data_IF_081430724069
#
_entry.id   IF_081430724069
#
_cell.length_a   1.000
_cell.length_b   1.000
_cell.length_c   1.000
_cell.angle_alpha   90.00
_cell.angle_beta   90.00
_cell.angle_gamma   90.00
#
_symmetry.space_group_name_H-M   'P 1'
#
loop_
_entity.id
_entity.type
_entity.pdbx_description
1 polymer ?
#
# COMPACT_ATOMS: atom_id res chain seq x y z
N UNK A 1 -54.75 6.95 -23.88
CA UNK A 1 -54.56 7.16 -22.67
C UNK A 1 -53.41 6.83 -22.50
N UNK A 2 -52.14 8.04 -22.78
CA UNK A 2 -50.92 7.57 -22.83
C UNK A 2 -50.62 9.26 -21.38
N UNK A 3 -49.35 8.68 -21.38
CA UNK A 3 -49.10 9.53 -20.31
C UNK A 3 -48.53 9.62 -18.44
N UNK A 4 -47.91 8.42 -18.69
CA UNK A 4 -47.52 8.06 -16.89
C UNK A 4 -46.39 7.11 -17.13
N UNK A 5 -45.43 7.08 -18.13
CA UNK A 5 -44.43 6.22 -18.28
C UNK A 5 -43.08 6.54 -18.16
N UNK A 6 -42.91 8.32 -18.18
CA UNK A 6 -41.36 8.90 -18.39
C UNK A 6 -40.91 9.97 -17.58
N UNK A 7 -40.95 9.75 -16.30
CA UNK A 7 -40.91 10.99 -14.85
C UNK A 7 -39.87 10.90 -14.37
N UNK A 8 -39.30 9.32 -14.28
CA UNK A 8 -39.11 8.69 -12.97
C UNK A 8 -37.15 8.31 -13.30
N UNK A 9 -36.56 8.72 -14.62
CA UNK A 9 -34.83 8.16 -15.16
C UNK A 9 -33.62 9.10 -14.71
N UNK A 10 -33.82 10.90 -15.28
CA UNK A 10 -32.82 11.02 -15.45
C UNK A 10 -32.00 11.88 -13.87
N UNK A 11 -32.87 12.06 -13.34
CA UNK A 11 -32.03 12.72 -11.71
C UNK A 11 -31.65 11.89 -10.82
N UNK A 12 -32.14 10.66 -10.92
CA UNK A 12 -31.89 9.58 -10.06
C UNK A 12 -30.36 8.86 -10.74
N UNK A 13 -30.21 8.98 -11.83
CA UNK A 13 -28.88 8.68 -12.64
C UNK A 13 -27.82 9.92 -12.26
N UNK A 14 -28.40 10.86 -12.34
CA UNK A 14 -27.10 11.92 -12.32
C UNK A 14 -26.64 11.90 -10.83
N UNK A 15 -27.84 12.15 -9.76
CA UNK A 15 -27.17 12.16 -8.21
C UNK A 15 -26.04 10.44 -8.14
N UNK A 16 -26.18 9.63 -8.68
CA UNK A 16 -25.50 8.36 -8.66
C UNK A 16 -24.71 8.68 -9.42
N UNK A 17 -24.08 9.31 -10.34
CA UNK A 17 -22.99 9.75 -10.81
C UNK A 17 -22.21 10.91 -10.43
N UNK A 18 -22.95 11.81 -9.87
CA UNK A 18 -22.44 12.49 -8.83
C UNK A 18 -20.83 12.31 -8.22
N UNK A 19 -20.03 13.21 -8.02
CA UNK A 19 -18.92 12.40 -6.91
C UNK A 19 -18.34 10.83 -7.18
N UNK A 20 -18.53 10.28 -8.33
CA UNK A 20 -17.77 8.69 -8.78
C UNK A 20 -16.79 9.33 -9.43
N UNK A 21 -15.24 8.79 -8.74
CA UNK A 21 -13.83 8.84 -9.60
C UNK A 21 -13.54 7.18 -9.85
N UNK A 22 -13.14 7.61 -10.99
CA UNK A 22 -12.94 6.28 -12.24
C UNK A 22 -11.35 6.50 -12.36
N UNK A 23 -10.86 5.48 -12.59
CA UNK A 23 -9.92 5.15 -13.91
C UNK A 23 -10.20 5.12 -15.02
N UNK A 24 -9.61 5.63 -15.95
CA UNK A 24 -9.70 5.70 -17.55
C UNK A 24 -8.61 5.38 -18.27
N UNK A 25 -8.64 4.81 -18.99
CA UNK A 25 -7.29 4.56 -20.27
C UNK A 25 -7.90 5.42 -21.41
N UNK A 26 -6.96 6.15 -21.94
CA UNK A 26 -7.06 6.51 -23.71
C UNK A 26 -6.79 5.41 -24.55
N UNK A 27 -8.08 5.08 -24.66
CA UNK A 27 -8.08 3.98 -26.33
C UNK A 27 -7.56 4.65 -27.20
N UNK A 28 -8.30 5.86 -27.81
CA UNK A 28 -8.05 6.46 -29.69
C UNK A 28 -8.03 7.90 -29.01
N UNK A 29 -7.24 8.43 -30.13
CA UNK A 29 -7.83 10.43 -30.02
C UNK A 29 -7.27 10.64 -31.35
N UNK A 30 -7.99 10.93 -32.52
CA UNK A 30 -8.03 10.98 -33.85
C UNK A 30 -7.65 12.18 -33.60
N UNK A 31 -7.20 12.83 -35.50
CA UNK A 31 -6.76 14.04 -35.88
C UNK A 31 -8.20 14.73 -36.27
N UNK A 32 -8.60 15.87 -35.23
CA UNK A 32 -9.92 16.34 -35.58
C UNK A 32 -10.97 16.41 -34.51
N UNK A 33 -10.27 15.21 -33.26
CA UNK A 33 -11.52 14.88 -32.85
C UNK A 33 -11.59 15.85 -31.19
N UNK A 34 -12.20 16.51 -30.55
CA UNK A 34 -12.40 17.13 -29.63
C UNK A 34 -12.18 16.79 -28.36
N UNK A 35 -12.23 15.69 -28.29
CA UNK A 35 -12.00 14.80 -27.09
C UNK A 35 -11.29 13.21 -27.41
N UNK A 36 -10.44 12.58 -26.58
CA UNK A 36 -10.33 10.86 -26.26
C UNK A 36 -11.16 10.42 -26.48
N UNK A 37 -11.70 9.05 -26.99
CA UNK A 37 -12.02 7.69 -26.64
C UNK A 37 -11.33 7.35 -25.48
N UNK A 38 -11.87 6.69 -24.20
CA UNK A 38 -11.56 5.89 -22.98
C UNK A 38 -12.11 5.23 -22.75
N UNK A 39 -11.32 3.87 -22.24
CA UNK A 39 -11.91 2.81 -21.98
C UNK A 39 -11.70 3.21 -20.21
N UNK A 40 -12.64 2.55 -19.66
CA UNK A 40 -13.21 2.76 -17.76
C UNK A 40 -12.27 1.83 -17.20
N UNK A 41 -10.91 1.41 -16.88
CA UNK A 41 -10.62 0.67 -16.26
C UNK A 41 -10.69 -0.36 -14.63
N UNK A 42 -11.07 0.84 -13.81
CA UNK A 42 -11.61 0.59 -12.16
C UNK A 42 -12.23 1.45 -12.18
N UNK A 43 -13.25 1.59 -10.78
CA UNK A 43 -13.67 2.52 -10.26
C UNK A 43 -13.56 2.09 -8.83
N UNK A 44 -12.58 3.60 -8.73
CA UNK A 44 -12.22 4.04 -7.47
C UNK A 44 -12.88 4.32 -6.32
N UNK A 45 -14.25 4.66 -6.87
CA UNK A 45 -14.91 5.02 -5.84
C UNK A 45 -16.16 6.31 -5.56
N UNK A 46 -17.17 5.95 -4.79
CA UNK A 46 -17.48 7.44 -4.44
C UNK A 46 -16.50 8.14 -3.59
N UNK A 47 -16.68 9.90 -3.42
CA UNK A 47 -15.84 10.76 -2.81
C UNK A 47 -15.78 12.24 -3.26
N UNK A 48 -15.36 13.01 -2.02
CA UNK A 48 -15.70 14.46 -2.38
C UNK A 48 -14.34 15.03 -2.77
N UNK A 49 -14.10 15.59 -4.23
CA UNK A 49 -12.76 16.35 -3.78
C UNK A 49 -12.59 17.05 -2.81
N UNK A 50 -11.18 17.19 -2.20
CA UNK A 50 -10.60 17.36 -0.41
C UNK A 50 -11.15 16.23 0.56
N UNK A 51 -11.45 15.55 0.82
CA UNK A 51 -11.80 14.37 1.34
C UNK A 51 -10.34 13.87 1.16
N UNK A 52 -9.68 13.46 1.87
CA UNK A 52 -8.05 13.33 2.10
C UNK A 52 -7.94 11.59 1.27
N UNK A 53 -9.49 10.75 2.15
CA UNK A 53 -8.83 9.06 1.77
C UNK A 53 -9.02 9.51 0.26
N UNK A 54 -10.20 9.86 0.17
CA UNK A 54 -10.65 9.30 -1.65
C UNK A 54 -9.28 9.96 -2.64
N UNK A 55 -8.83 11.54 -2.31
CA UNK A 55 -7.93 11.57 -2.88
C UNK A 55 -6.53 10.84 -3.05
N UNK A 56 -6.05 10.24 -1.84
CA UNK A 56 -5.05 9.54 -1.88
C UNK A 56 -5.01 7.92 -2.78
N UNK A 57 -6.80 7.47 -2.43
CA UNK A 57 -6.87 6.46 -3.44
C UNK A 57 -6.57 6.89 -5.37
N UNK A 58 -7.52 7.83 -5.27
CA UNK A 58 -6.56 8.64 -6.65
C UNK A 58 -5.20 8.33 -7.17
N UNK A 59 -4.78 9.10 -6.15
CA UNK A 59 -2.97 9.33 -6.28
C UNK A 59 -2.34 8.34 -6.68
N UNK A 60 -2.56 6.88 -5.32
CA UNK A 60 -2.36 5.55 -5.00
C UNK A 60 -2.78 4.61 -7.19
N UNK A 61 -3.79 5.15 -7.33
CA UNK A 61 -4.32 4.53 -8.73
C UNK A 61 -3.66 5.15 -10.12
N UNK A 62 -3.57 6.74 -9.79
CA UNK A 62 -2.43 7.30 -10.77
C UNK A 62 -1.22 7.19 -11.35
N UNK A 63 -0.52 6.81 -9.64
CA UNK A 63 0.89 6.56 -9.87
C UNK A 63 0.96 4.80 -10.54
N UNK A 64 -0.07 3.98 -11.04
CA UNK A 64 0.35 2.70 -10.64
C UNK A 64 0.40 1.96 -9.57
N UNK A 65 0.62 1.89 -8.05
CA UNK A 65 0.79 2.03 -6.59
C UNK A 65 -0.27 0.50 -6.83
N UNK A 66 -0.10 -0.73 -6.67
CA UNK A 66 -0.31 -1.81 -6.05
C UNK A 66 -0.85 -1.82 -4.24
N UNK A 67 -1.98 -1.18 -4.11
CA UNK A 67 -2.56 -1.33 -2.93
C UNK A 67 -2.75 -2.70 -2.04
N UNK A 68 -2.78 -3.66 -3.36
CA UNK A 68 -4.04 -5.31 -3.26
C UNK A 68 -3.52 -5.39 -2.11
N UNK A 69 -4.06 -6.74 -0.83
CA UNK A 69 -3.36 -7.66 0.01
C UNK A 69 -2.29 -8.60 -1.03
N UNK A 70 -1.38 -8.75 0.28
CA UNK A 70 -0.64 -10.14 -0.18
C UNK A 70 -1.29 -11.08 -0.60
N UNK A 71 -1.37 -11.94 -2.23
CA UNK A 71 -1.69 -13.01 -2.21
C UNK A 71 -1.57 -14.56 -0.66
N UNK A 72 -2.27 -15.14 -0.93
CA UNK A 72 -2.47 -16.57 -0.12
C UNK A 72 -0.97 -17.28 -0.46
N UNK A 73 -0.34 -17.17 -1.62
CA UNK A 73 0.95 -17.87 -2.19
C UNK A 73 1.88 -16.87 -1.52
N UNK A 74 1.90 -15.90 -1.33
CA UNK A 74 3.10 -14.78 -1.04
C UNK A 74 3.01 -15.12 0.89
N UNK A 75 1.39 -15.03 1.61
CA UNK A 75 1.57 -15.50 2.71
C UNK A 75 1.82 -17.08 3.17
N UNK A 76 2.11 -17.79 2.19
CA UNK A 76 1.97 -19.03 2.34
C UNK A 76 3.83 -19.49 2.64
N UNK A 77 4.70 -18.16 2.56
CA UNK A 77 5.95 -18.76 2.07
C UNK A 77 6.27 -17.67 3.65
N UNK A 78 5.53 -17.08 4.65
CA UNK A 78 5.92 -16.96 5.71
C UNK A 78 6.24 -17.80 6.77
N UNK A 79 6.96 -18.34 7.90
CA UNK A 79 7.28 -19.03 8.87
C UNK A 79 5.87 -19.33 8.86
N UNK A 80 6.19 -21.06 9.22
CA UNK A 80 4.93 -21.44 9.89
C UNK A 80 4.71 -21.15 11.48
N UNK A 81 4.14 -21.03 11.63
CA UNK A 81 3.42 -20.14 13.29
C UNK A 81 2.23 -20.29 13.63
N UNK A 82 1.88 -21.08 15.07
CA UNK A 82 0.78 -21.60 15.36
C UNK A 82 0.14 -20.27 16.11
N UNK A 83 -0.98 -20.22 15.33
CA UNK A 83 -1.90 -19.24 16.45
C UNK A 83 -1.41 -18.98 18.20
N UNK A 84 -1.44 -17.34 18.45
CA UNK A 84 -0.85 -17.03 19.26
C UNK A 84 0.68 -17.65 19.78
N UNK A 85 1.73 -18.63 19.18
CA UNK A 85 2.72 -18.38 19.32
C UNK A 85 3.95 -17.60 18.51
N UNK A 86 5.07 -17.14 19.05
CA UNK A 86 5.88 -16.68 18.52
C UNK A 86 7.41 -16.81 17.71
N UNK A 87 6.94 -17.09 16.98
CA UNK A 87 8.76 -17.24 16.39
C UNK A 87 9.80 -17.22 17.10
N UNK A 88 10.43 -18.33 17.05
CA UNK A 88 11.42 -18.20 17.90
C UNK A 88 12.63 -18.60 16.62
N UNK A 89 14.13 -18.53 16.94
CA UNK A 89 15.28 -18.41 16.19
C UNK A 89 15.70 -20.12 16.52
N UNK A 90 15.94 -20.81 15.34
CA UNK A 90 16.22 -22.22 15.68
C UNK A 90 17.64 -22.10 16.34
N UNK A 91 17.84 -23.06 17.22
CA UNK A 91 19.14 -23.23 17.61
C UNK A 91 20.43 -23.34 17.16
N UNK A 92 20.13 -24.27 16.08
CA UNK A 92 21.07 -24.20 15.30
C UNK A 92 21.62 -23.25 14.24
N UNK A 93 20.82 -21.93 13.78
CA UNK A 93 21.02 -20.73 13.81
C UNK A 93 21.96 -20.22 14.33
N UNK A 94 21.82 -20.51 15.82
CA UNK A 94 22.56 -19.70 16.58
C UNK A 94 23.97 -20.10 17.14
N UNK A 95 24.27 -21.22 16.46
CA UNK A 95 26.11 -21.80 16.24
C UNK A 95 26.03 -21.64 15.15
N UNK A 96 25.47 -21.21 14.22
CA UNK A 96 26.22 -20.41 12.83
C UNK A 96 26.67 -19.20 13.20
N UNK A 97 26.01 -18.63 13.60
CA UNK A 97 25.84 -16.84 13.26
C UNK A 97 26.97 -16.74 14.67
N UNK A 98 27.50 -15.24 14.68
CA UNK A 98 28.42 -14.32 15.27
C UNK A 98 27.28 -14.04 16.07
N UNK A 99 27.57 -13.82 17.82
CA UNK A 99 27.04 -14.23 18.64
C UNK A 99 26.65 -12.45 19.14
N UNK A 100 26.04 -11.60 19.21
CA UNK A 100 26.45 -10.52 19.84
C UNK A 100 25.15 -9.57 20.56
N UNK A 101 24.37 -11.34 21.37
CA UNK A 101 23.54 -10.53 22.39
C UNK A 101 24.33 -10.07 23.81
N UNK A 102 25.32 -10.00 23.83
CA UNK A 102 26.41 -9.27 25.08
C UNK A 102 26.69 -8.08 24.87
N UNK A 103 26.47 -7.47 23.77
CA UNK A 103 27.03 -5.91 23.28
C UNK A 103 26.05 -4.89 23.10
N UNK A 104 26.31 -3.72 23.37
CA UNK A 104 25.38 -2.98 23.44
C UNK A 104 25.28 -2.36 21.85
N UNK A 105 24.07 -2.99 21.30
CA UNK A 105 23.26 -2.46 20.19
C UNK A 105 22.22 -1.87 20.44
N UNK A 106 21.97 -0.67 19.48
CA UNK A 106 20.81 0.20 19.08
C UNK A 106 20.54 0.64 18.09
N UNK A 107 19.58 1.36 17.74
CA UNK A 107 18.89 1.79 16.60
C UNK A 107 18.22 2.93 16.74
N UNK A 108 18.34 3.79 15.81
CA UNK A 108 17.96 5.30 15.50
C UNK A 108 16.62 5.45 15.11
N UNK A 109 15.79 5.84 14.94
CA UNK A 109 14.50 5.89 14.75
C UNK A 109 13.76 6.82 15.08
N UNK A 110 12.92 7.81 14.27
CA UNK A 110 11.28 8.57 14.19
C UNK A 110 10.47 7.31 14.99
N UNK A 111 9.80 8.19 15.86
CA UNK A 111 8.68 7.39 16.98
C UNK A 111 7.56 7.31 16.57
N UNK A 112 7.68 7.04 14.65
CA UNK A 112 6.35 6.64 13.77
C UNK A 112 7.23 5.71 13.08
N UNK A 113 8.46 4.74 13.08
CA UNK A 113 9.26 4.31 12.25
C UNK A 113 8.23 2.74 13.11
N UNK A 114 7.88 1.82 11.95
CA UNK A 114 7.02 0.19 12.32
C UNK A 114 8.48 -0.86 11.74
N UNK A 115 9.13 -0.60 10.81
CA UNK A 115 10.21 -1.19 10.11
C UNK A 115 11.60 -1.01 10.82
N UNK A 116 12.11 -1.57 11.35
CA UNK A 116 13.46 -1.23 12.10
C UNK A 116 14.65 -2.22 11.73
N UNK A 117 15.33 -2.05 10.90
CA UNK A 117 16.34 -2.87 9.42
C UNK A 117 17.60 -2.34 10.04
N UNK A 118 17.89 -1.57 10.60
CA UNK A 118 19.33 -1.40 11.41
C UNK A 118 19.58 -1.38 12.30
N UNK A 119 20.77 -1.42 12.67
CA UNK A 119 21.48 -1.09 13.96
C UNK A 119 22.37 -0.53 14.68
N UNK A 120 23.17 -0.24 15.01
CA UNK A 120 24.07 0.10 15.73
C UNK A 120 24.90 -0.32 16.62
N UNK A 121 26.36 -0.21 16.86
CA UNK A 121 27.15 -0.60 18.04
C UNK A 121 28.67 0.26 17.59
N UNK A 122 28.90 0.29 19.13
CA UNK A 122 30.36 0.39 18.90
C UNK A 122 30.58 -0.03 20.41
N UNK A 123 32.16 -0.13 20.29
CA UNK A 123 32.64 -0.54 21.86
C UNK A 123 34.42 0.22 21.48
N UNK A 124 35.06 1.15 22.69
CA UNK A 124 36.51 1.52 22.44
C UNK A 124 37.42 0.16 23.21
N UNK A 125 38.51 -0.02 22.39
CA UNK A 125 39.44 -0.58 22.30
C UNK A 125 40.24 -0.02 23.80
N UNK A 126 40.99 -1.16 24.43
CA UNK A 126 42.23 -0.95 25.15
C UNK A 126 43.32 0.24 24.40
N UNK A 127 43.72 -0.04 22.85
CA UNK A 127 44.39 0.50 22.10
C UNK A 127 43.70 2.37 21.73
N UNK A 128 42.40 2.53 22.70
CA UNK A 128 41.64 3.67 21.99
C UNK A 128 40.93 3.54 20.80
N UNK A 129 40.76 2.18 19.85
CA UNK A 129 40.67 2.49 18.66
C UNK A 129 39.15 2.19 18.97
N UNK A 130 38.26 2.48 17.93
CA UNK A 130 36.81 1.96 17.80
C UNK A 130 36.75 0.57 17.56
N UNK A 131 35.55 -0.36 17.59
CA UNK A 131 35.28 -1.70 17.14
C UNK A 131 33.84 -1.36 16.89
N UNK A 132 33.48 -1.32 15.92
CA UNK A 132 32.31 -1.29 15.23
C UNK A 132 31.66 -3.34 15.28
#
# INVERSE_FOLDING_TARGET
>A
CDDALERGGEGAIADVIGDLFVCAKIRKWGVGESCPIVDIVDVIGHGTIGDVDTMTKVIVEEHGICDAPFSDAARACLPDVKPNELWKIPDDELVKRRDFRDKLVFSIDPPTARDLDDALHVEVEPSGALRG
#
